data_IF_833199445997
#
_entry.id   IF_833199445997
#
_cell.length_a   1.000
_cell.length_b   1.000
_cell.length_c   1.000
_cell.angle_alpha   90.00
_cell.angle_beta   90.00
_cell.angle_gamma   90.00
#
_symmetry.space_group_name_H-M   'P 1'
#
loop_
_entity.id
_entity.type
_entity.pdbx_description
1 polymer ?
#
# COMPACT_ATOMS: atom_id res chain seq x y z
N UNK A 1 7.08 -7.39 -20.35
CA UNK A 1 7.12 -6.33 -20.55
C UNK A 1 8.20 -6.04 -19.05
N UNK A 2 8.86 -5.50 -18.90
CA UNK A 2 9.67 -5.22 -17.81
C UNK A 2 9.16 -3.91 -17.16
N UNK A 3 8.62 -3.57 -16.05
CA UNK A 3 7.90 -2.49 -15.68
C UNK A 3 9.54 -1.36 -15.66
N UNK A 4 9.07 -0.17 -15.87
CA UNK A 4 10.18 0.98 -16.27
C UNK A 4 9.84 1.49 -14.61
N UNK A 5 10.97 2.44 -14.50
CA UNK A 5 11.45 2.99 -13.21
C UNK A 5 10.15 4.01 -12.72
N UNK A 6 10.01 4.61 -13.54
CA UNK A 6 8.62 5.56 -13.59
C UNK A 6 7.59 4.88 -13.19
N UNK A 7 6.98 3.61 -13.58
CA UNK A 7 5.87 2.83 -13.54
C UNK A 7 5.93 2.37 -11.84
N UNK A 8 7.54 2.06 -11.32
CA UNK A 8 7.32 1.85 -10.13
C UNK A 8 7.41 2.95 -8.96
N UNK A 9 8.01 3.84 -9.37
CA UNK A 9 7.68 5.29 -9.01
C UNK A 9 6.16 5.97 -8.44
N UNK A 10 5.77 5.50 -9.88
CA UNK A 10 3.94 6.23 -9.74
C UNK A 10 2.95 5.01 -8.80
N UNK A 11 3.74 3.54 -9.20
CA UNK A 11 3.05 2.69 -7.89
C UNK A 11 3.27 2.63 -6.32
N UNK A 12 4.27 2.76 -6.31
CA UNK A 12 5.29 3.41 -4.65
C UNK A 12 4.28 4.42 -4.47
N UNK A 13 3.93 5.83 -4.76
CA UNK A 13 3.73 6.85 -4.99
C UNK A 13 2.00 6.85 -4.35
N UNK A 14 1.33 5.90 -5.51
CA UNK A 14 0.08 5.76 -5.31
C UNK A 14 -0.34 4.79 -3.75
N UNK A 15 0.69 4.16 -3.42
CA UNK A 15 0.41 2.85 -2.73
C UNK A 15 0.66 3.79 -1.09
N UNK A 16 1.81 4.68 -0.90
CA UNK A 16 1.77 5.72 0.21
C UNK A 16 0.48 7.00 0.13
N UNK A 17 0.16 7.20 -0.65
CA UNK A 17 -0.89 8.43 -0.81
C UNK A 17 -1.99 7.63 0.53
N UNK A 18 -2.67 6.32 -0.18
CA UNK A 18 -3.68 5.03 0.44
C UNK A 18 -3.13 4.83 1.57
N UNK A 19 -2.06 5.31 2.46
CA UNK A 19 -1.73 4.67 3.45
C UNK A 19 -1.58 6.15 4.62
N UNK A 20 -1.20 7.17 3.72
CA UNK A 20 -0.77 8.40 4.96
C UNK A 20 -0.70 8.55 6.36
N UNK A 21 -2.08 8.04 6.64
CA UNK A 21 -2.76 8.60 7.75
C UNK A 21 -3.27 7.28 8.88
N UNK A 22 -2.64 6.52 8.16
CA UNK A 22 -1.78 5.41 9.11
C UNK A 22 -0.73 6.02 9.84
N UNK A 23 -0.55 4.71 11.32
CA UNK A 23 0.33 5.20 11.81
C UNK A 23 1.86 4.54 11.38
N UNK A 24 2.88 5.02 12.07
CA UNK A 24 4.24 4.55 10.98
C UNK A 24 4.30 3.12 11.10
N UNK A 25 4.20 2.19 12.34
CA UNK A 25 4.56 1.10 11.66
C UNK A 25 3.52 0.01 10.96
N UNK A 26 2.33 0.76 10.95
CA UNK A 26 1.46 0.18 9.50
C UNK A 26 1.83 0.37 8.40
N UNK A 27 2.58 1.68 8.32
CA UNK A 27 2.71 2.29 7.19
C UNK A 27 4.11 1.54 6.49
N UNK A 28 5.28 1.37 7.23
CA UNK A 28 6.41 0.69 7.04
C UNK A 28 5.67 -0.91 6.66
N UNK A 29 4.49 -1.39 7.66
CA UNK A 29 4.59 -2.80 7.17
C UNK A 29 3.51 -3.00 5.73
N UNK A 30 2.91 -2.14 5.12
CA UNK A 30 2.04 -2.12 4.34
C UNK A 30 2.73 -1.78 2.93
N UNK A 31 3.81 -1.03 2.98
CA UNK A 31 4.96 -0.65 1.93
C UNK A 31 5.40 -1.90 1.64
N UNK A 32 5.95 -2.33 2.02
CA UNK A 32 7.07 -3.97 2.08
C UNK A 32 5.73 -5.05 1.66
N UNK A 33 5.00 -4.92 1.33
CA UNK A 33 3.65 -5.69 0.46
C UNK A 33 3.86 -6.04 -0.55
N UNK A 34 3.49 -7.52 -1.24
CA UNK A 34 3.39 -6.93 -2.78
C UNK A 34 1.79 -5.99 -2.91
N UNK A 35 1.49 -6.21 -4.56
CA UNK A 35 0.26 -5.32 -4.38
C UNK A 35 -1.00 -5.91 -4.40
N UNK A 36 -1.01 -7.35 -3.79
CA UNK A 36 -2.25 -7.99 -4.47
C UNK A 36 -2.51 -8.29 -2.73
N UNK A 37 -1.02 -8.42 -1.86
CA UNK A 37 -1.54 -8.12 -0.71
C UNK A 37 -2.10 -7.23 0.48
N UNK A 38 -1.05 -6.07 -0.24
CA UNK A 38 -1.34 -4.54 0.11
C UNK A 38 -3.32 -3.97 0.15
N UNK A 39 -3.88 -4.73 -0.96
CA UNK A 39 -5.39 -4.54 -1.03
C UNK A 39 -5.96 -4.96 -0.19
N UNK A 40 -5.39 -6.38 0.35
CA UNK A 40 -6.10 -7.19 1.29
C UNK A 40 -5.90 -6.60 2.65
N UNK A 41 -4.93 -6.13 2.96
CA UNK A 41 -4.49 -5.90 4.39
C UNK A 41 -5.30 -4.66 4.54
N UNK A 42 -5.31 -3.76 3.39
CA UNK A 42 -5.89 -2.39 2.89
C UNK A 42 -7.11 -2.38 3.68
N UNK A 43 -7.79 -3.08 2.85
CA UNK A 43 -9.62 -3.58 2.86
C UNK A 43 -9.52 -3.86 4.24
N UNK A 44 -8.87 -4.75 4.57
CA UNK A 44 -9.37 -5.25 5.84
C UNK A 44 -9.32 -3.99 7.42
N UNK A 45 -8.21 -3.09 7.00
CA UNK A 45 -8.01 -1.88 7.62
C UNK A 45 -9.41 -0.79 7.82
N UNK A 46 -9.82 -0.87 6.14
CA UNK A 46 -11.18 -0.49 6.13
C UNK A 46 -12.41 -0.88 6.43
N UNK A 47 -12.51 -2.15 6.56
CA UNK A 47 -13.42 -2.80 7.01
C UNK A 47 -14.18 -2.48 8.92
N UNK A 48 -15.20 -1.88 9.29
CA UNK A 48 -15.04 -1.42 10.07
C UNK A 48 -15.57 -3.02 11.05
N UNK A 49 -14.69 -3.17 12.15
CA UNK A 49 -15.12 -4.26 12.66
C UNK A 49 -16.52 -4.32 13.33
N UNK A 50 -17.41 -5.42 12.54
CA UNK A 50 -18.55 -5.49 13.03
C UNK A 50 -19.10 -6.43 14.44
#
# INVERSE_FOLDING_TARGET
MQETATQVLIRVSKKWYRIRYLDPDTRKRLMLLSEEEFEVELQGLLKPAA
#
